data_IF_739243276074
#
_entry.id   IF_739243276074
#
_cell.length_a   1.000
_cell.length_b   1.000
_cell.length_c   1.000
_cell.angle_alpha   90.00
_cell.angle_beta   90.00
_cell.angle_gamma   90.00
#
_symmetry.space_group_name_H-M   'P 1'
#
loop_
_entity.id
_entity.type
_entity.pdbx_description
1 polymer ?
#
# COMPACT_ATOMS: atom_id res chain seq x y z
N UNK A 1 -9.91 32.82 -32.02
CA UNK A 1 -11.10 31.82 -32.99
C UNK A 1 -11.94 32.29 -31.60
N UNK A 2 -13.05 32.52 -32.15
CA UNK A 2 -13.95 32.87 -30.99
C UNK A 2 -15.05 31.83 -31.32
N UNK A 3 -14.95 30.94 -30.49
CA UNK A 3 -15.60 30.34 -30.37
C UNK A 3 -17.42 29.87 -30.11
N UNK A 4 -17.60 31.12 -29.32
CA UNK A 4 -18.96 31.31 -29.10
C UNK A 4 -19.69 32.61 -29.17
N UNK A 5 -20.29 33.15 -30.08
CA UNK A 5 -20.94 34.87 -30.21
C UNK A 5 -22.81 34.45 -29.61
N UNK A 6 -22.86 35.92 -29.13
CA UNK A 6 -23.40 36.42 -28.07
C UNK A 6 -24.74 35.75 -27.92
N UNK A 7 -25.32 34.31 -28.97
CA UNK A 7 -26.78 33.76 -28.26
C UNK A 7 -26.39 32.55 -28.79
N UNK A 8 -25.97 32.02 -29.68
CA UNK A 8 -25.34 30.38 -30.25
C UNK A 8 -24.41 30.52 -31.45
N UNK A 9 -23.94 29.58 -31.31
CA UNK A 9 -23.30 29.19 -32.75
C UNK A 9 -23.15 28.10 -33.00
N UNK A 10 -23.04 27.54 -34.61
CA UNK A 10 -23.63 26.39 -35.06
C UNK A 10 -22.13 25.19 -35.16
N UNK A 11 -20.63 25.81 -34.90
CA UNK A 11 -19.86 25.04 -34.91
C UNK A 11 -19.20 23.86 -33.59
N UNK A 12 -20.39 23.76 -32.70
CA UNK A 12 -20.50 23.03 -31.59
C UNK A 12 -21.10 21.81 -32.11
N UNK A 13 -22.12 22.03 -33.17
CA UNK A 13 -22.93 20.51 -33.38
C UNK A 13 -22.28 19.58 -33.71
N UNK A 14 -21.49 19.45 -34.71
CA UNK A 14 -20.94 18.54 -35.25
C UNK A 14 -19.86 18.08 -34.01
N UNK A 15 -19.04 18.86 -33.38
CA UNK A 15 -18.15 17.93 -32.33
C UNK A 15 -18.94 18.07 -30.66
N UNK A 16 -20.12 18.28 -30.77
CA UNK A 16 -21.01 17.31 -29.65
C UNK A 16 -21.93 16.27 -29.71
N UNK A 17 -21.72 15.68 -31.23
CA UNK A 17 -22.29 14.93 -31.41
C UNK A 17 -21.32 13.34 -31.45
N UNK A 18 -19.89 14.17 -31.44
CA UNK A 18 -18.88 13.13 -31.13
C UNK A 18 -19.08 12.90 -29.30
N UNK A 19 -18.79 14.09 -28.76
CA UNK A 19 -17.91 14.65 -27.74
C UNK A 19 -18.73 13.31 -26.68
N UNK A 20 -19.88 14.29 -26.67
CA UNK A 20 -20.72 13.88 -25.91
C UNK A 20 -21.10 11.83 -25.50
N UNK A 21 -21.74 11.68 -26.92
CA UNK A 21 -21.84 10.18 -26.77
C UNK A 21 -20.29 9.11 -26.83
N UNK A 22 -19.46 9.57 -27.41
CA UNK A 22 -18.36 9.11 -27.17
C UNK A 22 -17.39 9.40 -25.40
N UNK A 23 -17.85 10.34 -24.75
CA UNK A 23 -17.78 10.46 -23.65
C UNK A 23 -18.26 9.19 -22.14
N UNK A 24 -19.48 9.21 -22.67
CA UNK A 24 -20.48 8.59 -21.66
C UNK A 24 -20.51 7.14 -22.24
N UNK A 25 -20.09 6.51 -23.46
CA UNK A 25 -19.96 5.00 -23.88
C UNK A 25 -18.35 4.77 -23.31
N UNK A 26 -17.97 5.60 -23.32
CA UNK A 26 -16.16 5.45 -22.60
C UNK A 26 -16.33 4.89 -20.85
N UNK A 27 -17.28 6.17 -19.97
CA UNK A 27 -17.17 6.49 -19.08
C UNK A 27 -18.06 4.76 -18.46
N UNK A 28 -19.01 4.57 -19.21
CA UNK A 28 -19.54 3.40 -19.01
C UNK A 28 -18.61 2.33 -19.19
N UNK A 29 -18.02 1.44 -20.32
CA UNK A 29 -17.50 0.83 -20.56
C UNK A 29 -16.04 0.97 -19.29
N UNK A 30 -15.51 1.71 -18.85
CA UNK A 30 -14.69 2.03 -17.68
C UNK A 30 -15.16 1.35 -15.79
N UNK A 31 -16.18 1.69 -15.92
CA UNK A 31 -17.23 1.35 -14.73
C UNK A 31 -17.32 -0.10 -14.84
N UNK A 32 -17.95 -0.34 -16.00
CA UNK A 32 -18.09 -2.12 -16.45
C UNK A 32 -16.90 -2.84 -15.92
N UNK A 33 -15.76 -2.38 -16.80
CA UNK A 33 -14.43 -3.00 -16.38
C UNK A 33 -14.06 -3.20 -14.79
N UNK A 34 -14.21 -1.97 -13.92
CA UNK A 34 -14.07 -1.30 -12.55
C UNK A 34 -14.46 -2.61 -12.02
N UNK A 35 -15.97 -2.26 -11.93
CA UNK A 35 -16.84 -3.13 -11.31
C UNK A 35 -16.44 -5.02 -11.10
N UNK A 36 -16.41 -5.11 -12.78
CA UNK A 36 -15.89 -6.45 -12.84
C UNK A 36 -14.56 -6.99 -12.19
N UNK A 37 -13.37 -5.78 -12.61
CA UNK A 37 -11.79 -6.19 -11.52
C UNK A 37 -11.97 -6.46 -9.96
N UNK A 38 -12.97 -5.52 -9.45
CA UNK A 38 -12.80 -5.09 -8.22
C UNK A 38 -13.94 -6.18 -7.40
N UNK A 39 -14.44 -7.04 -7.98
CA UNK A 39 -15.27 -7.81 -7.83
C UNK A 39 -14.50 -9.10 -7.67
N UNK A 40 -13.44 -8.95 -9.07
CA UNK A 40 -12.74 -11.01 -8.92
C UNK A 40 -11.25 -10.51 -8.61
N UNK A 41 -11.12 -9.38 -7.70
CA UNK A 41 -10.06 -9.32 -7.19
C UNK A 41 -9.11 -10.03 -6.39
N UNK A 42 -7.84 -10.84 -6.95
CA UNK A 42 -7.33 -11.78 -6.06
C UNK A 42 -5.89 -11.25 -5.51
N UNK A 43 -6.12 -11.41 -4.29
CA UNK A 43 -4.74 -11.03 -3.25
C UNK A 43 -4.18 -12.23 -2.93
N UNK A 44 -2.77 -12.29 -3.05
CA UNK A 44 -1.92 -12.89 -2.97
C UNK A 44 -0.92 -13.20 -1.45
N UNK A 45 -1.28 -13.12 -0.23
CA UNK A 45 -1.10 -13.02 0.81
C UNK A 45 0.22 -13.77 1.58
N UNK A 46 1.21 -14.73 1.00
CA UNK A 46 2.18 -15.21 0.75
C UNK A 46 3.49 -13.83 -0.16
N UNK A 47 2.93 -13.58 -0.98
CA UNK A 47 3.82 -13.16 -2.03
C UNK A 47 4.07 -11.72 -0.98
N UNK A 48 2.85 -11.25 -0.75
CA UNK A 48 3.33 -9.83 0.45
C UNK A 48 3.85 -9.73 1.53
N UNK A 49 4.09 -11.00 2.55
CA UNK A 49 4.59 -11.78 3.39
C UNK A 49 5.84 -11.62 2.98
N UNK A 50 6.05 -12.16 1.82
CA UNK A 50 7.67 -12.59 1.63
C UNK A 50 8.26 -11.66 1.27
N UNK A 51 7.52 -10.20 0.39
CA UNK A 51 7.83 -8.73 0.09
C UNK A 51 8.22 -8.22 1.53
N UNK A 52 7.25 -7.87 2.70
CA UNK A 52 7.41 -7.41 3.68
C UNK A 52 8.55 -8.18 4.81
N UNK A 53 8.59 -9.27 4.54
CA UNK A 53 9.84 -10.08 5.34
C UNK A 53 11.48 -9.59 4.93
N UNK A 54 11.02 -9.44 3.33
CA UNK A 54 12.36 -8.86 2.77
C UNK A 54 12.85 -7.14 3.20
N UNK A 55 12.41 -6.52 3.55
CA UNK A 55 12.46 -5.15 3.64
C UNK A 55 12.34 -5.05 5.12
N UNK A 56 11.39 -5.27 6.01
CA UNK A 56 10.76 -4.89 7.27
C UNK A 56 12.47 -4.95 8.21
N UNK A 57 13.34 -5.63 7.92
CA UNK A 57 14.13 -5.74 9.06
C UNK A 57 15.09 -4.10 8.55
N UNK A 58 14.99 -3.43 7.75
CA UNK A 58 15.73 -2.60 7.35
C UNK A 58 14.87 -1.21 8.15
N UNK A 59 13.07 -1.62 7.83
CA UNK A 59 12.80 -1.22 8.53
C UNK A 59 12.41 -0.93 10.21
N UNK A 60 12.35 -1.54 10.73
CA UNK A 60 12.95 -2.12 11.90
C UNK A 60 14.29 -1.64 12.49
N UNK A 61 14.86 -1.07 12.15
CA UNK A 61 16.42 -0.61 12.88
C UNK A 61 16.01 0.15 14.08
N UNK A 62 15.18 1.45 13.84
CA UNK A 62 14.35 2.43 15.59
C UNK A 62 13.85 1.33 16.47
N UNK A 63 13.43 0.12 15.79
CA UNK A 63 12.82 -0.62 17.24
C UNK A 63 13.68 -1.53 17.98
N UNK A 64 14.77 -2.01 16.94
CA UNK A 64 15.87 -2.75 17.48
C UNK A 64 16.90 -1.85 18.49
N UNK A 65 17.35 -0.52 18.25
CA UNK A 65 18.42 0.21 18.87
C UNK A 65 17.10 1.03 20.20
N UNK A 66 15.79 0.72 20.30
CA UNK A 66 14.83 1.10 21.22
C UNK A 66 14.85 0.24 22.15
N UNK A 67 14.95 -1.06 21.75
CA UNK A 67 15.15 -2.27 22.81
C UNK A 67 16.24 -2.48 23.41
N UNK A 68 17.46 -2.13 22.68
CA UNK A 68 18.90 -2.38 23.38
C UNK A 68 18.61 -1.03 24.51
N UNK A 69 18.33 0.23 24.02
CA UNK A 69 18.02 1.52 24.91
C UNK A 69 17.48 1.21 26.77
N UNK A 70 16.33 -0.09 26.44
CA UNK A 70 15.75 -0.30 27.32
C UNK A 70 16.07 -1.32 27.99
N UNK A 71 17.50 -2.01 27.50
CA UNK A 71 18.08 -2.90 28.35
C UNK A 71 19.27 -1.89 28.73
N UNK A 72 19.61 -0.94 29.24
CA UNK A 72 20.37 0.12 29.64
C UNK A 72 21.78 0.48 28.48
N UNK A 73 21.53 -0.12 27.22
CA UNK A 73 22.82 0.05 25.63
C UNK A 73 22.41 1.43 25.90
N UNK A 74 23.44 2.06 25.42
CA UNK A 74 23.70 3.25 24.40
C UNK A 74 22.75 3.53 23.41
N UNK A 75 22.03 4.39 22.71
CA UNK A 75 21.65 4.47 21.47
C UNK A 75 22.34 4.97 20.60
N UNK A 76 23.38 5.60 20.93
CA UNK A 76 24.21 5.83 20.05
C UNK A 76 25.52 4.86 19.33
N UNK A 77 26.06 3.90 20.37
CA UNK A 77 26.32 2.65 19.77
C UNK A 77 25.51 1.80 19.38
N UNK A 78 24.36 2.00 19.66
CA UNK A 78 23.43 1.07 19.10
C UNK A 78 22.83 0.84 17.63
N UNK A 79 23.00 2.56 17.48
CA UNK A 79 22.74 3.06 16.20
C UNK A 79 24.16 3.30 15.50
N UNK A 80 25.29 3.02 16.04
CA UNK A 80 26.57 2.85 15.16
C UNK A 80 26.97 1.57 14.52
N UNK A 81 26.31 0.33 15.67
CA UNK A 81 26.68 -1.13 15.14
C UNK A 81 25.66 -1.40 14.35
N UNK A 82 23.58 -1.00 14.26
CA UNK A 82 22.75 -1.62 13.27
C UNK A 82 23.18 -1.13 12.19
N UNK A 83 23.80 -0.09 12.01
CA UNK A 83 24.31 1.31 11.12
C UNK A 83 24.92 0.48 9.86
N UNK A 84 26.30 -0.61 10.48
CA UNK A 84 27.28 -0.66 9.55
C UNK A 84 26.86 -2.17 9.38
N UNK A 85 25.66 -3.42 10.05
CA UNK A 85 25.20 -4.08 9.88
C UNK A 85 24.24 -3.80 8.35
N UNK A 86 23.26 -2.88 8.44
CA UNK A 86 22.72 -2.39 7.38
C UNK A 86 23.13 -2.47 6.36
N UNK A 87 24.16 -1.47 6.16
CA UNK A 87 24.78 -1.34 4.85
C UNK A 87 25.69 -2.36 4.83
N UNK A 88 25.92 -3.90 5.45
CA UNK A 88 26.34 -4.74 4.88
C UNK A 88 25.41 -5.79 4.00
N UNK A 89 24.22 -5.60 5.21
CA UNK A 89 23.49 -6.36 4.02
C UNK A 89 23.02 -5.96 3.03
N UNK A 90 22.45 -4.48 3.42
CA UNK A 90 22.54 -3.85 1.38
C UNK A 90 23.35 -4.27 0.72
N UNK A 91 24.62 -4.02 1.18
CA UNK A 91 25.46 -4.55 -0.18
C UNK A 91 25.29 -5.90 -1.16
N UNK A 92 24.79 -6.90 0.06
CA UNK A 92 24.68 -8.27 -0.15
C UNK A 92 22.99 -8.01 -1.17
N UNK A 93 22.48 -7.44 -0.77
CA UNK A 93 20.93 -7.40 -1.84
C UNK A 93 21.10 -6.16 -3.20
N UNK A 94 22.50 -5.20 -2.76
CA UNK A 94 22.33 -4.70 -3.99
C UNK A 94 23.43 -5.14 -5.55
N UNK A 95 24.36 -5.57 -4.81
CA UNK A 95 25.22 -5.86 -5.17
C UNK A 95 25.73 -7.53 -5.52
N UNK A 96 25.54 -8.39 -4.56
CA UNK A 96 25.44 -9.50 -4.90
C UNK A 96 24.19 -10.38 -5.62
N UNK A 97 22.63 -9.55 -5.48
CA UNK A 97 21.61 -9.72 -5.52
C UNK A 97 21.30 -11.20 -4.87
N UNK A 98 21.66 -11.04 -3.29
CA UNK A 98 21.32 -12.00 -2.22
C UNK A 98 20.20 -11.48 -1.50
N UNK A 99 19.68 -12.47 -0.84
CA UNK A 99 18.57 -12.24 0.39
C UNK A 99 19.37 -11.40 1.33
N UNK A 100 18.11 -10.31 1.74
CA UNK A 100 18.18 -9.34 3.33
C UNK A 100 18.53 -10.53 4.24
N UNK A 101 19.90 -10.44 5.21
CA UNK A 101 20.49 -10.92 6.04
C UNK A 101 20.93 -10.08 6.81
N UNK A 102 20.52 -8.85 7.52
CA UNK A 102 20.59 -7.85 7.97
C UNK A 102 20.10 -9.18 9.73
N UNK A 103 18.71 -9.47 10.10
CA UNK A 103 18.61 -10.20 10.85
C UNK A 103 19.59 -11.03 11.68
N UNK A 104 20.22 -12.26 10.43
CA UNK A 104 20.89 -12.94 10.99
C UNK A 104 22.41 -12.32 11.05
N UNK A 105 22.89 -11.29 10.65
CA UNK A 105 23.96 -10.64 11.09
C UNK A 105 23.90 -10.17 12.78
N UNK A 106 22.20 -9.32 13.33
CA UNK A 106 22.31 -9.23 14.27
C UNK A 106 22.35 -10.40 15.09
N UNK A 107 21.46 -11.49 15.32
CA UNK A 107 21.84 -13.07 15.88
C UNK A 107 23.26 -13.42 16.39
N UNK A 108 23.94 -13.05 15.36
CA UNK A 108 25.49 -13.48 14.82
C UNK A 108 26.50 -12.60 16.12
N UNK A 109 25.79 -11.15 16.02
CA UNK A 109 26.91 -10.14 16.97
C UNK A 109 26.23 -10.30 17.98
N UNK A 110 27.86 -10.50 19.23
CA UNK A 110 27.26 -10.70 20.83
C UNK A 110 26.35 -9.09 21.05
N UNK A 111 26.94 -7.84 20.46
CA UNK A 111 26.33 -6.75 20.86
C UNK A 111 25.01 -6.76 21.35
N UNK A 112 24.34 -7.62 20.45
CA UNK A 112 22.31 -7.41 20.34
C UNK A 112 22.31 -8.99 21.09
N UNK A 113 23.19 -9.17 22.02
CA UNK A 113 22.84 -10.46 22.74
C UNK A 113 21.20 -10.20 23.93
N UNK A 114 21.21 -8.97 24.53
CA UNK A 114 20.28 -8.70 25.12
C UNK A 114 18.96 -9.02 24.79
N UNK A 115 18.69 -8.51 23.38
CA UNK A 115 17.37 -8.61 23.09
C UNK A 115 17.02 -9.45 21.44
N UNK A 116 18.21 -10.88 21.75
CA UNK A 116 17.65 -11.78 20.55
C UNK A 116 16.45 -12.73 20.95
N UNK A 117 16.01 -12.69 22.29
CA UNK A 117 14.80 -12.90 22.53
C UNK A 117 13.45 -12.11 22.07
N UNK A 118 13.37 -11.04 22.16
CA UNK A 118 12.80 -10.41 21.83
C UNK A 118 12.54 -10.01 20.15
N UNK A 119 13.68 -10.65 19.39
CA UNK A 119 13.19 -10.01 17.88
C UNK A 119 12.04 -10.25 17.33
N UNK A 120 11.53 -11.72 17.41
CA UNK A 120 10.53 -12.15 16.43
C UNK A 120 9.26 -11.15 17.42
N UNK A 121 8.79 -10.39 17.92
CA UNK A 121 8.10 -9.53 18.04
C UNK A 121 8.71 -8.21 17.56
N UNK A 122 9.73 -7.59 17.71
CA UNK A 122 10.29 -6.59 17.11
C UNK A 122 10.01 -6.33 15.90
N UNK A 123 9.93 -7.55 14.88
CA UNK A 123 9.75 -7.76 13.60
C UNK A 123 8.52 -8.33 13.62
N UNK A 124 7.43 -8.37 14.29
CA UNK A 124 6.03 -8.38 14.15
C UNK A 124 5.54 -7.45 13.01
N UNK A 125 5.22 -7.73 11.19
CA UNK A 125 4.64 -6.73 10.89
C UNK A 125 3.62 -6.03 10.75
N UNK A 126 2.55 -6.55 12.04
CA UNK A 126 1.08 -5.84 12.93
C UNK A 126 1.44 -4.72 13.31
N UNK A 127 2.98 -4.44 13.74
CA UNK A 127 3.19 -3.68 14.48
C UNK A 127 3.72 -2.17 13.45
N UNK A 128 3.48 -2.09 12.42
CA UNK A 128 4.28 -1.34 11.36
C UNK A 128 3.25 -0.86 10.75
N UNK A 129 1.54 -0.85 11.39
CA UNK A 129 0.41 -0.88 10.42
C UNK A 129 -0.03 0.68 10.70
N UNK A 130 0.55 1.47 11.94
CA UNK A 130 -0.23 2.64 12.19
C UNK A 130 -1.87 2.17 12.88
N UNK A 131 -2.25 3.12 12.38
CA UNK A 131 -4.02 3.27 12.15
C UNK A 131 -4.24 2.67 11.30
N UNK A 132 -4.04 2.16 10.36
CA UNK A 132 -4.43 1.91 9.03
C UNK A 132 -6.17 1.05 9.00
N UNK A 133 -6.22 0.04 9.84
CA UNK A 133 -7.60 -0.63 10.11
C UNK A 133 -8.45 0.07 10.47
N UNK A 134 -7.94 1.30 11.57
CA UNK A 134 -9.12 2.27 12.25
C UNK A 134 -9.73 2.96 10.68
N UNK A 135 -8.28 3.87 10.42
CA UNK A 135 -8.71 4.50 9.34
C UNK A 135 -9.47 4.01 8.47
N UNK A 136 -9.93 2.92 7.86
CA UNK A 136 -10.31 2.10 6.42
C UNK A 136 -11.59 1.81 7.17
N UNK A 137 -11.96 1.29 8.72
CA UNK A 137 -12.88 1.26 9.57
C UNK A 137 -13.57 3.05 9.46
N UNK A 138 -13.33 3.65 9.90
CA UNK A 138 -13.67 5.04 9.92
C UNK A 138 -14.28 5.64 8.42
N UNK A 139 -13.34 5.41 7.62
CA UNK A 139 -13.67 6.25 6.36
C UNK A 139 -14.82 5.46 5.60
N UNK A 140 -14.97 3.99 5.77
CA UNK A 140 -16.11 3.12 5.36
C UNK A 140 -17.51 3.81 6.11
N UNK A 141 -17.37 3.60 7.32
CA UNK A 141 -18.69 3.65 8.24
C UNK A 141 -18.94 5.54 7.71
N UNK A 142 -18.29 6.45 8.19
CA UNK A 142 -18.51 7.71 7.79
C UNK A 142 -18.66 8.37 6.74
N UNK A 143 -18.27 7.75 5.42
CA UNK A 143 -17.80 8.69 4.06
C UNK A 143 -18.50 7.50 3.19
N UNK A 144 -17.88 6.51 2.61
CA UNK A 144 -18.48 5.09 2.23
C UNK A 144 -19.85 5.54 1.86
N UNK A 145 -20.39 4.61 3.21
CA UNK A 145 -21.62 4.23 3.53
C UNK A 145 -22.82 5.36 3.63
N UNK A 146 -22.49 6.45 3.86
CA UNK A 146 -22.94 7.83 3.76
C UNK A 146 -23.72 8.21 1.79
N UNK A 147 -22.55 8.23 1.10
CA UNK A 147 -22.09 8.69 0.22
C UNK A 147 -23.18 7.49 -0.83
N UNK A 148 -23.17 6.42 -0.40
CA UNK A 148 -24.01 4.76 -1.01
C UNK A 148 -25.70 5.23 -0.77
N UNK A 149 -25.86 5.54 0.02
CA UNK A 149 -27.08 5.64 0.96
C UNK A 149 -28.24 5.63 -0.23
N UNK A 150 -27.93 6.75 -0.94
CA UNK A 150 -29.02 7.03 -2.15
C UNK A 150 -29.28 5.90 -3.11
N UNK A 151 -28.43 5.38 -3.28
CA UNK A 151 -28.26 3.92 -4.37
C UNK A 151 -27.93 2.61 -3.81
N UNK A 152 -28.36 2.19 -2.50
CA UNK A 152 -28.40 1.27 -1.50
C UNK A 152 -29.21 0.24 -2.46
N UNK A 153 -30.51 0.78 -3.06
CA UNK A 153 -31.89 -0.10 -3.78
C UNK A 153 -31.02 -0.50 -5.23
N UNK A 154 -30.48 0.05 -5.59
CA UNK A 154 -29.82 -0.26 -7.27
C UNK A 154 -28.58 -1.13 -6.76
N UNK A 155 -27.30 -1.36 -5.43
CA UNK A 155 -26.53 -1.69 -5.05
C UNK A 155 -27.27 -3.26 -5.05
N UNK A 156 -28.04 -3.66 -4.15
CA UNK A 156 -28.59 -4.87 -4.06
C UNK A 156 -29.16 -5.43 -5.26
N UNK A 157 -29.96 -4.77 -6.58
CA UNK A 157 -30.09 -5.90 -7.81
C UNK A 157 -28.73 -5.21 -8.39
N UNK A 158 -27.88 -5.36 -8.33
CA UNK A 158 -27.08 -5.64 -9.37
C UNK A 158 -26.06 -6.87 -9.60
N UNK A 159 -25.88 -7.83 -10.14
CA UNK A 159 -24.93 -8.38 -10.45
C UNK A 159 -23.45 -8.46 -11.07
N UNK A 160 -22.50 -8.59 -10.59
CA UNK A 160 -20.85 -8.04 -10.95
C UNK A 160 -21.34 -8.04 -12.37
N UNK A 161 -20.29 -6.90 -13.31
CA UNK A 161 -20.78 -6.75 -14.35
C UNK A 161 -19.67 -8.31 -15.11
N UNK A 162 -20.86 -9.00 -15.92
CA UNK A 162 -20.48 -9.27 -16.90
C UNK A 162 -19.78 -8.81 -18.21
N UNK A 163 -18.18 -9.40 -18.16
CA UNK A 163 -17.24 -9.41 -19.76
C UNK A 163 -17.71 -10.81 -20.54
N UNK A 164 -18.79 -10.71 -21.68
CA UNK A 164 -18.62 -11.47 -22.64
C UNK A 164 -17.28 -10.94 -23.46
N UNK A 165 -16.30 -11.62 -23.07
CA UNK A 165 -14.75 -11.73 -24.04
C UNK A 165 -15.26 -13.27 -25.05
#
# INVERSE_FOLDING_TARGET
MVLLTTQHSLDDSANRRITIPEAFLTADACLILLDNISNGLVVYEKVIASRVAAELPFMATENVIMALARHGVSRQESHEEIRVLSHQAAAVVKNEGGQNDLIERIKRTPFFEPILGELNELLDPSSFIGRAPQQVEKFIAEDVDKALEAYKIDLVNTAAAELKV
#
